data_IF_616718980181
#
_entry.id   IF_616718980181
#
_cell.length_a   1.000
_cell.length_b   1.000
_cell.length_c   1.000
_cell.angle_alpha   90.00
_cell.angle_beta   90.00
_cell.angle_gamma   90.00
#
_symmetry.space_group_name_H-M   'P 1'
#
loop_
_entity.id
_entity.type
_entity.pdbx_description
1 polymer ?
#
# COMPACT_ATOMS: atom_id res chain seq x y z
N UNK A 1 -20.13 -58.35 -29.51
CA UNK A 1 -18.82 -58.57 -28.78
C UNK A 1 -17.15 -57.71 -29.50
N UNK A 2 -16.80 -57.02 -28.74
CA UNK A 2 -15.71 -56.31 -29.20
C UNK A 2 -16.00 -55.27 -30.26
N UNK A 3 -15.63 -54.10 -29.78
CA UNK A 3 -15.56 -52.82 -30.76
C UNK A 3 -16.37 -51.57 -29.50
N UNK A 4 -16.54 -51.64 -28.76
CA UNK A 4 -17.52 -50.51 -27.71
C UNK A 4 -16.82 -50.06 -26.54
N UNK A 5 -15.53 -50.69 -26.06
CA UNK A 5 -14.88 -51.31 -24.80
C UNK A 5 -13.38 -50.44 -24.42
N UNK A 6 -12.74 -49.53 -25.57
CA UNK A 6 -11.62 -48.95 -25.71
C UNK A 6 -11.07 -47.61 -25.96
N UNK A 7 -12.51 -47.22 -25.76
CA UNK A 7 -12.28 -45.46 -26.08
C UNK A 7 -13.00 -44.70 -25.15
N UNK A 8 -13.24 -44.83 -23.85
CA UNK A 8 -12.86 -44.45 -22.66
C UNK A 8 -11.87 -43.99 -21.57
N UNK A 9 -11.12 -43.99 -22.56
CA UNK A 9 -9.77 -44.02 -21.13
C UNK A 9 -8.89 -42.90 -22.31
N UNK A 10 -8.04 -41.78 -21.31
CA UNK A 10 -7.09 -40.60 -21.79
C UNK A 10 -7.89 -39.81 -22.81
N UNK A 11 -9.07 -38.43 -22.39
CA UNK A 11 -8.83 -37.48 -22.31
C UNK A 11 -9.91 -36.88 -20.99
N UNK A 12 -9.42 -37.17 -20.12
CA UNK A 12 -9.60 -36.45 -18.72
C UNK A 12 -8.17 -35.48 -18.93
N UNK A 13 -8.65 -34.88 -19.99
CA UNK A 13 -7.30 -33.34 -19.52
C UNK A 13 -7.71 -32.91 -18.52
N UNK A 14 -6.56 -33.22 -17.31
CA UNK A 14 -6.58 -32.64 -16.20
C UNK A 14 -6.32 -30.79 -16.75
N UNK A 15 -7.43 -30.25 -16.70
CA UNK A 15 -7.48 -28.78 -16.31
C UNK A 15 -6.79 -28.50 -15.03
N UNK A 16 -5.63 -28.65 -14.68
CA UNK A 16 -4.91 -28.05 -13.96
C UNK A 16 -5.05 -26.49 -14.33
N UNK A 17 -5.68 -26.14 -14.22
CA UNK A 17 -5.47 -24.57 -14.18
C UNK A 17 -4.75 -24.25 -12.86
N UNK A 18 -3.25 -24.10 -13.58
CA UNK A 18 -2.49 -23.70 -13.01
C UNK A 18 -2.51 -21.88 -12.13
N UNK A 19 -3.21 -22.31 -10.91
CA UNK A 19 -3.82 -20.77 -10.20
C UNK A 19 -2.40 -20.16 -10.10
N UNK A 20 -2.15 -19.44 -11.47
CA UNK A 20 -0.78 -18.43 -11.58
C UNK A 20 -0.94 -17.22 -10.56
N UNK A 21 -0.26 -17.33 -9.49
CA UNK A 21 -0.32 -16.18 -8.06
C UNK A 21 -0.84 -14.99 -9.01
N UNK A 22 -2.10 -14.53 -8.46
CA UNK A 22 -2.63 -13.70 -8.72
C UNK A 22 -2.40 -11.79 -8.32
N UNK A 23 -1.11 -11.99 -7.29
CA UNK A 23 -0.78 -11.01 -7.25
C UNK A 23 0.03 -10.00 -8.00
N UNK A 24 -0.37 -9.09 -8.44
CA UNK A 24 0.10 -8.29 -9.94
C UNK A 24 0.18 -6.47 -9.27
N UNK A 25 1.48 -5.68 -9.88
CA UNK A 25 1.68 -4.63 -9.76
C UNK A 25 0.78 -4.09 -10.84
N UNK A 26 0.56 -2.99 -11.14
CA UNK A 26 0.50 -2.03 -12.26
C UNK A 26 0.46 -0.62 -11.85
N UNK A 27 1.22 0.16 -12.73
CA UNK A 27 1.73 1.85 -12.71
C UNK A 27 0.35 2.45 -13.69
N UNK A 28 -0.28 3.31 -13.66
CA UNK A 28 -0.47 4.62 -14.17
C UNK A 28 -1.04 5.75 -14.00
N UNK A 29 -1.59 6.98 -14.81
CA UNK A 29 -1.88 8.12 -14.19
C UNK A 29 -2.81 8.70 -14.59
N UNK A 30 -3.52 9.39 -12.83
CA UNK A 30 -4.69 9.96 -13.48
C UNK A 30 -5.09 10.98 -12.32
N UNK A 31 -5.28 12.24 -12.76
CA UNK A 31 -5.53 13.58 -11.92
C UNK A 31 -5.81 13.42 -10.16
N UNK A 32 -4.88 13.87 -9.45
CA UNK A 32 -4.91 13.73 -8.38
C UNK A 32 -6.57 14.65 -7.86
N UNK A 33 -6.51 14.30 -6.81
CA UNK A 33 -8.26 14.97 -6.31
C UNK A 33 -8.23 14.88 -4.99
N UNK A 34 -8.35 15.84 -4.50
CA UNK A 34 -8.06 16.52 -2.93
C UNK A 34 -9.00 15.34 -1.96
N UNK A 35 -9.03 14.83 -1.04
CA UNK A 35 -10.38 14.60 -0.41
C UNK A 35 -11.26 15.67 -0.14
N UNK A 36 -12.37 15.63 -0.35
CA UNK A 36 -13.51 16.31 0.17
C UNK A 36 -14.51 15.69 1.10
N UNK A 37 -15.42 16.81 1.78
CA UNK A 37 -15.95 16.05 2.86
C UNK A 37 -15.95 15.20 3.92
N UNK A 38 -14.52 14.81 4.22
CA UNK A 38 -13.31 13.95 4.70
C UNK A 38 -13.27 14.32 6.44
N UNK A 39 -13.36 13.07 7.34
CA UNK A 39 -12.94 13.19 8.32
C UNK A 39 -11.55 13.20 9.15
N UNK A 40 -11.10 14.33 9.58
CA UNK A 40 -9.83 14.47 10.05
C UNK A 40 -9.45 13.38 11.33
N UNK A 41 -8.61 12.73 11.34
CA UNK A 41 -8.29 11.20 11.97
C UNK A 41 -7.17 12.02 12.94
N UNK A 42 -6.50 12.80 12.84
CA UNK A 42 -5.10 13.41 13.59
C UNK A 42 -6.34 14.61 14.43
N UNK A 43 -7.11 14.62 14.61
CA UNK A 43 -7.90 15.95 15.64
C UNK A 43 -6.84 16.99 15.20
N UNK A 44 -6.38 17.58 14.13
CA UNK A 44 -5.26 18.98 14.24
C UNK A 44 -4.44 18.88 15.07
N UNK A 45 -4.27 17.33 15.68
CA UNK A 45 -3.01 17.25 16.36
C UNK A 45 -1.76 17.21 15.89
N UNK A 46 -0.40 17.98 15.78
CA UNK A 46 0.81 17.20 15.08
C UNK A 46 0.92 16.17 15.41
N UNK A 47 1.35 15.36 14.19
CA UNK A 47 1.87 13.83 14.48
C UNK A 47 3.35 14.06 14.15
N UNK A 48 3.86 12.90 14.53
CA UNK A 48 5.38 12.23 14.41
C UNK A 48 6.17 11.55 15.17
N UNK A 49 7.04 11.06 14.79
CA UNK A 49 7.31 9.62 15.02
C UNK A 49 7.01 8.52 14.64
N UNK A 50 7.66 7.35 14.61
CA UNK A 50 6.73 6.13 14.08
C UNK A 50 5.79 5.44 14.56
N UNK A 51 5.72 5.93 15.79
CA UNK A 51 4.90 5.06 16.87
C UNK A 51 3.94 5.68 16.99
N UNK A 52 3.30 6.93 16.37
CA UNK A 52 2.28 7.24 16.31
C UNK A 52 1.16 6.44 14.99
N UNK A 53 -0.07 6.14 15.62
CA UNK A 53 -1.01 4.93 14.85
C UNK A 53 -2.22 5.78 15.20
N UNK A 54 -3.40 5.28 13.80
CA UNK A 54 -4.64 5.47 14.18
C UNK A 54 -5.41 4.46 13.61
N UNK A 55 -6.18 3.70 14.67
CA UNK A 55 -7.17 3.09 14.25
C UNK A 55 -8.45 3.64 13.21
N UNK A 56 -8.74 2.94 11.87
CA UNK A 56 -9.65 2.89 10.65
C UNK A 56 -10.87 2.19 11.03
N UNK A 57 -11.84 2.00 11.65
CA UNK A 57 -13.13 0.90 10.61
C UNK A 57 -12.93 1.33 9.20
N UNK A 58 -12.91 0.51 8.07
CA UNK A 58 -12.91 0.17 6.88
C UNK A 58 -14.49 0.50 6.31
N UNK A 59 -15.53 -0.25 6.75
CA UNK A 59 -16.80 -0.07 6.58
C UNK A 59 -17.59 -0.81 5.57
N UNK A 60 -16.50 -1.62 5.15
CA UNK A 60 -16.70 -3.02 4.51
C UNK A 60 -15.81 -3.88 4.77
N UNK A 61 -15.98 -5.59 4.31
CA UNK A 61 -15.06 -6.23 4.27
C UNK A 61 -13.73 -6.51 3.25
N UNK A 62 -13.32 -5.90 3.47
CA UNK A 62 -11.50 -6.06 2.88
C UNK A 62 -10.76 -7.20 2.62
N UNK A 63 -10.82 -8.08 2.02
CA UNK A 63 -10.01 -8.83 1.93
C UNK A 63 -8.55 -8.74 1.35
N UNK A 64 -7.73 -8.65 1.93
CA UNK A 64 -6.53 -8.90 1.67
C UNK A 64 -5.41 -10.05 1.49
N UNK A 65 -5.04 -10.76 0.71
CA UNK A 65 -4.16 -11.85 0.71
C UNK A 65 -5.43 -12.70 1.04
N UNK A 66 -5.09 -13.62 2.13
CA UNK A 66 -6.40 -14.61 2.33
C UNK A 66 -6.94 -14.68 3.66
N UNK A 67 -7.05 -13.74 3.64
CA UNK A 67 -7.98 -12.84 5.26
C UNK A 67 -8.22 -11.60 4.89
N UNK A 68 -10.16 -11.23 5.66
CA UNK A 68 -11.40 -10.43 5.36
C UNK A 68 -10.69 -9.66 6.83
N UNK A 69 -10.80 -8.34 6.79
CA UNK A 69 -10.56 -7.47 7.40
C UNK A 69 -11.70 -6.32 7.52
N UNK A 70 -12.34 -5.60 8.76
CA UNK A 70 -13.05 -4.91 9.21
C UNK A 70 -12.76 -3.40 9.22
N UNK A 71 -11.60 -3.67 9.85
CA UNK A 71 -10.48 -2.22 10.19
C UNK A 71 -8.78 -2.36 9.92
N UNK A 72 -8.39 -1.96 10.21
CA UNK A 72 -6.96 -1.19 10.10
C UNK A 72 -6.44 0.12 11.38
N UNK A 73 -5.00 -0.64 11.37
CA UNK A 73 -4.25 -0.03 12.20
C UNK A 73 -3.18 1.16 11.06
N UNK A 74 -3.18 2.38 10.81
CA UNK A 74 -2.80 3.33 10.35
C UNK A 74 -1.24 3.91 11.05
N UNK A 75 -0.34 3.45 10.10
CA UNK A 75 1.06 3.95 11.22
C UNK A 75 1.36 5.59 10.36
N UNK A 76 1.92 6.35 11.26
CA UNK A 76 1.97 7.42 10.08
C UNK A 76 3.13 7.81 9.49
N UNK A 77 4.19 6.47 9.49
CA UNK A 77 4.96 6.09 8.41
C UNK A 77 4.08 6.28 6.82
N UNK A 78 3.52 6.13 6.78
CA UNK A 78 2.34 5.93 5.76
C UNK A 78 1.93 4.27 5.49
N UNK A 79 2.08 3.20 6.34
CA UNK A 79 2.05 1.56 6.53
C UNK A 79 0.81 1.74 6.87
N UNK A 80 -0.21 0.79 6.48
CA UNK A 80 -1.27 -0.40 6.56
C UNK A 80 -0.83 -1.26 7.11
N UNK A 81 -1.51 -1.36 8.15
CA UNK A 81 -1.72 -2.98 9.02
C UNK A 81 -2.74 -3.18 9.23
N UNK A 82 -3.03 -4.00 9.21
CA UNK A 82 -4.41 -5.31 9.02
C UNK A 82 -4.84 -5.91 9.97
N UNK A 83 -3.78 -6.53 10.96
CA UNK A 83 -3.34 -7.60 12.04
C UNK A 83 -2.73 -6.81 13.60
N UNK A 84 -3.14 -6.85 14.87
CA UNK A 84 -2.25 -7.06 16.00
C UNK A 84 -0.72 -7.43 15.74
N UNK A 85 -0.48 -8.56 15.17
CA UNK A 85 0.33 -9.46 14.92
C UNK A 85 1.28 -8.70 13.60
N UNK A 86 1.16 -7.93 12.77
CA UNK A 86 1.98 -7.12 11.95
C UNK A 86 2.17 -8.21 10.75
N UNK A 87 0.98 -9.66 10.89
CA UNK A 87 1.28 -10.53 9.38
C UNK A 87 0.70 -10.30 8.76
N UNK A 88 0.14 -8.77 8.00
CA UNK A 88 -0.66 -8.33 6.85
C UNK A 88 -0.39 -6.90 7.05
N UNK A 89 0.53 -6.46 5.47
CA UNK A 89 0.42 -5.35 5.80
C UNK A 89 0.79 -4.67 4.75
N UNK A 90 0.44 -2.79 4.28
CA UNK A 90 1.02 -2.49 3.12
C UNK A 90 1.80 -1.06 2.73
N UNK A 91 2.30 -0.76 2.64
CA UNK A 91 3.27 0.11 2.34
C UNK A 91 3.03 1.33 1.26
N UNK A 92 2.62 2.40 1.77
CA UNK A 92 1.76 3.60 0.52
C UNK A 92 2.74 4.25 0.46
N UNK A 93 3.85 4.05 0.28
CA UNK A 93 5.22 4.99 -0.29
C UNK A 93 6.06 5.30 1.28
N UNK A 94 5.91 4.25 2.51
CA UNK A 94 6.42 4.12 3.54
C UNK A 94 7.72 4.72 3.72
N UNK A 95 7.79 5.62 5.15
CA UNK A 95 9.08 6.37 5.55
C UNK A 95 9.02 6.56 6.70
N UNK A 96 10.10 6.21 7.44
CA UNK A 96 10.23 6.21 9.05
C UNK A 96 10.42 7.62 9.47
N UNK A 97 11.13 8.60 8.64
CA UNK A 97 11.21 10.03 9.33
C UNK A 97 10.01 10.85 8.79
N UNK A 98 8.83 10.48 8.01
CA UNK A 98 7.58 11.33 7.67
C UNK A 98 7.13 11.74 8.92
N UNK A 99 6.77 13.07 8.82
CA UNK A 99 6.35 13.69 9.87
C UNK A 99 4.92 14.49 9.37
N UNK A 100 4.25 15.86 10.45
CA UNK A 100 3.57 16.61 10.42
C UNK A 100 4.27 17.82 9.67
N UNK A 101 4.30 18.89 8.94
CA UNK A 101 4.65 20.59 9.09
C UNK A 101 4.76 20.88 9.69
N UNK A 102 4.09 20.65 10.63
CA UNK A 102 3.21 21.64 12.39
C UNK A 102 4.25 20.55 13.21
N UNK A 103 5.15 19.69 13.21
CA UNK A 103 5.87 19.03 14.20
C UNK A 103 6.57 20.13 15.37
N UNK A 104 6.45 19.91 16.58
CA UNK A 104 6.40 20.66 17.08
C UNK A 104 5.92 22.14 17.75
N UNK A 105 4.75 22.60 16.96
CA UNK A 105 4.03 23.82 17.03
C UNK A 105 2.38 22.61 17.43
N UNK A 106 1.52 23.34 17.72
CA UNK A 106 0.29 23.67 18.50
C UNK A 106 -1.08 23.17 17.39
N UNK A 107 -0.39 23.49 16.21
CA UNK A 107 -1.47 22.92 15.45
C UNK A 107 -0.89 22.18 14.07
N UNK A 108 -1.71 21.28 14.11
CA UNK A 108 -1.17 20.21 12.26
C UNK A 108 -1.52 20.88 11.01
N UNK A 109 -0.76 20.93 10.71
CA UNK A 109 0.09 21.77 8.78
C UNK A 109 0.12 20.51 8.44
N UNK A 110 -0.33 19.05 8.25
CA UNK A 110 0.22 18.17 7.49
C UNK A 110 -1.45 16.72 8.14
N UNK A 111 -2.68 17.23 7.79
CA UNK A 111 -3.97 16.81 8.64
C UNK A 111 -3.86 15.40 7.33
N UNK A 112 -4.25 14.02 8.31
CA UNK A 112 -4.14 13.34 7.68
C UNK A 112 -5.97 13.01 7.69
N UNK A 113 -6.15 12.69 6.73
CA UNK A 113 -7.95 12.18 7.20
C UNK A 113 -8.58 11.05 5.56
N UNK A 114 -9.85 10.62 6.41
CA UNK A 114 -10.48 9.47 5.58
C UNK A 114 -11.84 9.57 5.55
N UNK A 115 -12.06 9.03 4.55
CA UNK A 115 -13.59 8.78 3.92
C UNK A 115 -13.82 7.37 3.31
N UNK A 116 -15.12 6.85 3.73
CA UNK A 116 -15.72 5.44 2.55
C UNK A 116 -16.49 6.37 1.85
N UNK A 117 -16.26 5.87 0.71
CA UNK A 117 -16.75 6.30 -0.78
C UNK A 117 -17.98 4.24 -1.07
N UNK A 118 -19.36 4.50 -0.41
CA UNK A 118 -20.03 3.52 -0.57
C UNK A 118 -20.78 3.67 -1.99
N UNK A 119 -21.00 2.56 -2.74
CA UNK A 119 -21.50 2.48 -4.20
C UNK A 119 -22.00 1.21 -4.27
N UNK A 120 -23.06 1.15 -5.48
CA UNK A 120 -23.45 -0.35 -5.92
C UNK A 120 -22.70 -1.45 -6.10
N UNK A 121 -21.30 -0.40 -7.17
CA UNK A 121 -20.66 -1.38 -7.64
C UNK A 121 -18.75 -1.70 -7.44
N UNK A 122 -18.77 -0.54 -5.71
CA UNK A 122 -17.36 -0.27 -5.34
C UNK A 122 -17.49 -0.09 -4.28
N UNK A 123 -17.57 -0.32 -2.65
CA UNK A 123 -17.29 0.53 -1.88
C UNK A 123 -15.24 0.72 -1.97
N UNK A 124 -14.93 1.64 -1.20
CA UNK A 124 -13.51 2.39 -1.09
C UNK A 124 -13.55 3.27 0.14
N UNK A 125 -12.31 2.56 0.84
CA UNK A 125 -11.39 3.39 1.54
C UNK A 125 -10.77 4.31 1.43
N UNK A 126 -10.87 5.81 1.38
CA UNK A 126 -9.45 6.01 0.88
C UNK A 126 -9.28 7.45 2.31
N UNK A 127 -7.77 7.17 2.46
CA UNK A 127 -6.96 7.88 3.69
C UNK A 127 -6.00 9.23 2.84
N UNK A 128 -6.02 10.19 2.79
CA UNK A 128 -5.45 11.10 2.63
C UNK A 128 -4.07 11.41 3.64
N UNK A 129 -2.58 11.34 3.41
CA UNK A 129 -2.13 12.87 3.64
C UNK A 129 -1.78 13.60 3.27
N UNK A 130 -2.01 14.75 3.71
CA UNK A 130 -2.14 16.39 3.37
C UNK A 130 -0.69 16.64 3.40
N UNK A 131 0.11 17.28 2.97
CA UNK A 131 1.23 18.21 2.95
C UNK A 131 2.33 17.41 4.05
N UNK A 132 2.51 16.62 4.56
CA UNK A 132 3.58 15.74 5.11
C UNK A 132 4.67 15.98 4.61
N UNK A 133 5.84 16.37 6.61
CA UNK A 133 6.92 16.44 5.74
C UNK A 133 7.75 15.48 6.38
N UNK A 134 9.66 15.75 6.65
CA UNK A 134 10.46 14.90 6.57
C UNK A 134 11.67 15.32 8.05
N UNK A 135 11.80 14.48 9.23
CA UNK A 135 12.05 15.35 10.21
C UNK A 135 13.74 15.22 9.58
N UNK A 136 14.52 14.84 8.21
CA UNK A 136 16.01 14.91 8.28
C UNK A 136 15.51 16.14 6.77
N UNK A 137 14.20 16.76 6.09
CA UNK A 137 14.23 17.69 5.21
C UNK A 137 12.95 18.55 5.56
N UNK A 138 12.94 20.01 6.56
CA UNK A 138 11.99 19.79 6.92
C UNK A 138 10.85 21.15 5.67
N UNK A 139 11.45 21.55 4.50
CA UNK A 139 11.05 21.62 3.60
C UNK A 139 10.24 20.97 2.40
N UNK A 140 10.50 19.81 2.52
CA UNK A 140 10.12 19.08 1.60
C UNK A 140 8.56 18.71 2.22
N UNK A 141 7.95 18.43 0.95
CA UNK A 141 6.58 18.13 1.31
C UNK A 141 6.01 17.03 0.53
N UNK A 142 5.08 16.19 1.03
CA UNK A 142 4.39 15.15 0.40
C UNK A 142 3.03 15.09 0.58
N UNK A 143 1.82 14.86 -0.49
CA UNK A 143 0.61 14.28 -0.90
C UNK A 143 0.21 12.92 -1.18
N UNK A 144 -0.70 12.39 -0.52
CA UNK A 144 -0.54 10.94 -1.41
C UNK A 144 -2.26 10.43 -0.69
N UNK A 145 -2.61 9.62 -1.27
CA UNK A 145 -3.96 8.73 -0.67
C UNK A 145 -3.55 7.30 -0.91
N UNK A 146 -4.77 6.95 0.04
CA UNK A 146 -4.02 5.14 0.37
C UNK A 146 -5.18 4.86 -0.16
N UNK A 147 -5.79 3.93 -1.14
CA UNK A 147 -7.50 3.36 -1.57
C UNK A 147 -7.52 2.22 -1.25
N UNK A 148 -8.16 1.52 -0.23
CA UNK A 148 -8.69 0.06 -0.74
C UNK A 148 -10.05 -0.40 -1.08
N UNK A 149 -10.04 -0.89 -2.39
CA UNK A 149 -11.14 -1.39 -3.21
C UNK A 149 -11.68 -2.58 -2.58
N UNK A 150 -12.74 -2.90 -2.08
CA UNK A 150 -13.58 -4.45 -1.60
C UNK A 150 -13.84 -5.09 -2.43
N UNK A 151 -14.24 -4.68 -3.51
CA UNK A 151 -14.04 -5.38 -5.04
C UNK A 151 -13.78 -6.39 -5.42
N UNK A 152 -12.09 -6.05 -5.69
CA UNK A 152 -11.19 -6.60 -5.94
C UNK A 152 -9.75 -6.65 -4.97
N UNK A 153 -10.20 -6.61 -3.56
CA UNK A 153 -9.05 -6.53 -3.02
C UNK A 153 -7.59 -5.65 -3.15
N UNK A 154 -8.04 -4.47 -4.05
CA UNK A 154 -6.39 -3.97 -4.78
C UNK A 154 -6.64 -2.90 -3.51
N UNK A 155 -5.12 -2.39 -3.41
CA UNK A 155 -4.79 -1.58 -2.65
C UNK A 155 -4.27 -0.42 -3.46
N UNK A 156 -4.15 1.11 -3.59
CA UNK A 156 -3.35 1.80 -4.37
C UNK A 156 -3.29 3.17 -3.55
N UNK A 157 -1.68 3.62 -4.16
CA UNK A 157 -1.19 4.51 -3.80
C UNK A 157 -1.55 5.93 -5.26
N UNK A 158 -2.36 6.78 -5.11
CA UNK A 158 -2.31 8.07 -5.78
C UNK A 158 -1.77 9.16 -5.25
N UNK A 159 -0.84 9.45 -5.70
CA UNK A 159 0.49 11.06 -5.39
C UNK A 159 -0.08 12.20 -5.67
N UNK A 160 -0.11 12.91 -4.90
CA UNK A 160 -0.70 14.31 -5.41
C UNK A 160 0.25 15.14 -5.95
N UNK A 161 0.21 16.66 -5.25
CA UNK A 161 1.09 17.33 -5.41
C UNK A 161 1.81 17.25 -4.60
N UNK A 162 3.52 17.37 -4.65
CA UNK A 162 4.56 17.18 -4.17
C UNK A 162 5.81 18.55 -4.52
N UNK A 163 6.60 18.81 -3.18
CA UNK A 163 8.00 19.41 -3.16
C UNK A 163 8.86 18.83 -2.22
N UNK A 164 9.91 18.17 -3.17
CA UNK A 164 11.05 17.43 -2.59
C UNK A 164 12.36 18.28 -2.85
N UNK A 165 12.48 18.87 -1.78
CA UNK A 165 13.95 19.86 -2.00
C UNK A 165 15.05 18.93 -1.71
N UNK A 166 15.62 17.86 -1.47
CA UNK A 166 16.13 16.76 -1.34
C UNK A 166 15.98 15.43 -1.04
N UNK A 167 15.74 14.55 -1.97
CA UNK A 167 15.16 13.25 -2.00
C UNK A 167 15.99 12.53 -0.88
N UNK A 168 17.34 12.45 -1.02
CA UNK A 168 18.35 11.89 0.07
C UNK A 168 18.31 11.95 1.39
N UNK A 169 17.72 13.45 2.00
CA UNK A 169 17.93 13.64 3.48
C UNK A 169 16.01 13.64 3.42
N UNK A 170 14.97 13.58 2.67
CA UNK A 170 13.56 13.20 3.12
C UNK A 170 13.58 11.83 3.29
N UNK A 171 14.30 10.69 2.10
CA UNK A 171 13.57 8.85 2.14
C UNK A 171 14.99 8.35 2.47
N UNK A 172 16.35 9.25 2.49
CA UNK A 172 17.84 8.12 3.18
C UNK A 172 18.00 6.96 2.03
N UNK A 173 17.22 6.12 2.12
CA UNK A 173 17.20 4.99 1.72
C UNK A 173 16.21 4.58 0.15
N UNK A 174 15.36 5.87 -0.14
CA UNK A 174 14.07 5.61 -0.11
C UNK A 174 12.39 4.97 -0.05
N UNK A 175 11.61 5.51 0.18
CA UNK A 175 10.49 5.34 0.43
C UNK A 175 10.07 3.59 -0.09
N UNK A 176 9.71 2.57 0.88
CA UNK A 176 8.69 1.57 0.31
C UNK A 176 7.98 1.97 0.53
N UNK A 177 7.26 0.97 -1.51
CA UNK A 177 5.69 0.54 -1.70
C UNK A 177 5.86 -0.82 -1.88
N UNK A 178 4.43 -1.73 -1.33
CA UNK A 178 4.38 -2.75 -1.47
C UNK A 178 3.59 -3.48 -0.63
N UNK A 179 2.93 -4.76 -0.76
CA UNK A 179 1.68 -5.62 -0.32
C UNK A 179 2.41 -6.71 0.39
N UNK A 180 2.48 -7.13 1.37
CA UNK A 180 3.24 -8.38 2.29
C UNK A 180 2.11 -8.85 3.27
N UNK A 181 2.72 -10.07 3.44
CA UNK A 181 2.09 -11.37 4.21
C UNK A 181 3.36 -12.14 4.87
N UNK A 182 3.71 -12.22 6.57
CA UNK A 182 4.43 -12.56 7.10
C UNK A 182 4.08 -13.70 7.93
N UNK A 183 4.98 -14.42 7.70
CA UNK A 183 5.04 -15.74 8.84
C UNK A 183 5.36 -15.30 10.41
N UNK A 184 6.56 -14.65 10.25
CA UNK A 184 6.85 -13.61 11.25
C UNK A 184 7.36 -12.10 11.26
N UNK A 185 6.96 -11.18 12.18
CA UNK A 185 7.67 -10.05 12.14
C UNK A 185 8.71 -9.79 12.58
N UNK A 186 8.76 -10.30 13.63
CA UNK A 186 10.53 -10.05 14.16
C UNK A 186 11.09 -11.65 14.62
N UNK A 187 12.33 -12.24 13.44
CA UNK A 187 12.57 -11.10 12.51
C UNK A 187 11.78 -11.20 11.07
N UNK A 188 11.44 -10.28 10.55
CA UNK A 188 10.66 -10.83 9.32
C UNK A 188 10.82 -11.89 8.37
N UNK A 189 9.96 -12.65 8.14
CA UNK A 189 9.94 -13.86 7.00
C UNK A 189 8.77 -13.66 6.44
N UNK A 190 8.51 -13.39 4.85
CA UNK A 190 7.96 -13.38 3.59
C UNK A 190 7.79 -14.58 3.60
N UNK A 191 6.15 -14.36 3.71
CA UNK A 191 5.18 -15.66 3.24
C UNK A 191 5.00 -15.49 1.41
N UNK A 192 4.32 -13.83 1.37
CA UNK A 192 4.22 -13.52 0.44
C UNK A 192 4.81 -11.99 0.14
N UNK A 193 4.82 -11.10 -0.99
CA UNK A 193 5.10 -10.44 -1.01
C UNK A 193 5.66 -9.08 -2.30
N UNK A 194 4.37 -8.36 -2.46
CA UNK A 194 4.72 -7.47 -4.03
C UNK A 194 5.50 -6.10 -3.68
N UNK A 195 6.50 -5.89 -4.19
CA UNK A 195 7.44 -4.76 -3.77
C UNK A 195 7.54 -3.81 -5.52
N UNK A 196 7.13 -2.66 -5.42
CA UNK A 196 7.68 -1.88 -6.50
C UNK A 196 8.83 -0.97 -6.19
N UNK A 197 9.66 -1.09 -6.78
CA UNK A 197 11.25 -0.20 -6.92
C UNK A 197 11.75 0.07 -7.85
N UNK A 198 12.73 1.04 -7.63
CA UNK A 198 13.42 1.67 -8.92
C UNK A 198 12.76 2.76 -9.53
N UNK A 199 13.52 3.32 -10.55
CA UNK A 199 12.62 4.76 -10.81
C UNK A 199 11.30 4.63 -10.93
N UNK A 200 10.78 5.79 -9.97
CA UNK A 200 9.47 6.49 -9.80
C UNK A 200 8.60 6.26 -10.93
N UNK A 201 9.18 7.00 -12.07
CA UNK A 201 8.80 6.91 -13.94
C UNK A 201 7.79 5.71 -14.12
N UNK A 202 9.52 4.53 -13.91
CA UNK A 202 8.77 3.22 -14.07
C UNK A 202 9.54 2.33 -13.59
N UNK A 203 8.33 1.89 -12.74
CA UNK A 203 8.79 1.33 -11.18
C UNK A 203 9.25 -0.13 -11.71
N UNK A 204 10.36 -1.25 -11.07
CA UNK A 204 10.19 -2.52 -11.52
C UNK A 204 9.27 -3.03 -10.50
N UNK A 205 9.52 -4.51 -10.48
CA UNK A 205 8.04 -5.46 -9.61
C UNK A 205 9.05 -6.69 -9.17
N UNK A 206 9.15 -6.89 -8.08
CA UNK A 206 9.25 -8.22 -7.55
C UNK A 206 8.17 -9.04 -6.83
N UNK A 207 7.88 -9.68 -7.02
CA UNK A 207 6.91 -11.17 -6.48
C UNK A 207 7.55 -12.05 -5.64
N UNK A 208 7.32 -11.94 -4.42
CA UNK A 208 8.24 -13.63 -3.81
C UNK A 208 9.72 -13.61 -3.81
N UNK A 209 10.42 -11.62 -3.22
CA UNK A 209 11.97 -12.30 -3.42
C UNK A 209 12.22 -13.68 -2.13
N UNK A 210 13.15 -14.48 -2.77
CA UNK A 210 13.64 -15.29 -2.06
C UNK A 210 14.31 -14.63 -0.70
N UNK A 211 14.67 -15.08 0.55
CA UNK A 211 14.78 -13.77 1.90
C UNK A 211 16.65 -13.98 1.66
N UNK A 212 17.32 -15.12 1.02
CA UNK A 212 18.49 -14.93 0.93
C UNK A 212 18.98 -14.04 -0.10
N UNK A 213 17.99 -13.08 -1.36
CA UNK A 213 18.14 -12.57 -2.32
C UNK A 213 17.34 -11.48 -2.29
N UNK A 214 17.34 -11.02 -1.02
CA UNK A 214 16.55 -9.32 -0.81
C UNK A 214 17.85 -8.46 -0.75
N UNK A 215 17.66 -8.11 -2.14
CA UNK A 215 18.54 -7.12 -2.31
C UNK A 215 18.76 -6.05 -0.96
N UNK A 216 19.24 -5.78 -0.58
CA UNK A 216 19.88 -4.53 0.46
C UNK A 216 18.29 -3.47 -0.12
N UNK A 217 17.77 -3.60 1.16
CA UNK A 217 16.69 -2.24 1.09
C UNK A 217 15.71 -2.01 -0.22
N UNK A 218 14.61 -2.98 -0.99
CA UNK A 218 14.25 -2.54 -2.45
C UNK A 218 13.38 -1.25 -2.05
N UNK A 219 13.79 -0.24 -2.63
CA UNK A 219 12.79 1.26 -2.56
C UNK A 219 12.69 1.82 -3.67
N UNK A 220 11.68 2.66 -3.92
CA UNK A 220 11.36 3.98 -5.10
C UNK A 220 12.00 4.94 -5.04
N UNK A 221 12.47 5.22 -6.48
CA UNK A 221 13.96 5.88 -6.44
C UNK A 221 13.39 6.99 -7.22
N UNK A 222 13.61 8.55 -6.15
CA UNK A 222 13.15 9.55 -6.33
C UNK A 222 11.36 9.59 -6.38
N UNK A 223 11.05 10.84 -6.33
CA UNK A 223 9.56 11.51 -6.35
C UNK A 223 9.16 10.68 -7.53
N UNK A 224 7.78 10.01 -6.86
CA UNK A 224 6.37 9.70 -8.12
C UNK A 224 5.48 11.49 -8.42
N UNK A 225 5.50 11.14 -9.60
CA UNK A 225 5.16 13.07 -10.25
C UNK A 225 3.63 12.92 -9.74
N UNK A 226 3.35 14.11 -9.37
CA UNK A 226 1.42 14.26 -9.30
C UNK A 226 0.80 13.50 -10.16
N UNK A 227 -0.22 12.91 -9.82
CA UNK A 227 -1.09 11.72 -10.44
C UNK A 227 -0.64 10.20 -10.82
N UNK A 228 0.81 9.97 -9.78
CA UNK A 228 1.02 9.07 -10.47
C UNK A 228 0.18 7.58 -9.36
N UNK A 229 -0.34 6.62 -10.25
CA UNK A 229 -0.74 5.87 -9.38
C UNK A 229 -0.42 4.63 -8.91
N UNK A 230 0.32 3.57 -8.11
CA UNK A 230 0.49 2.74 -7.83
C UNK A 230 -0.70 1.25 -7.59
N UNK A 231 -0.52 0.23 -8.02
CA UNK A 231 -2.07 -0.02 -7.62
C UNK A 231 -1.73 -1.94 -7.53
N UNK A 232 -2.06 -2.24 -6.13
CA UNK A 232 -1.04 -4.13 -5.46
C UNK A 232 -2.80 -4.34 -6.01
N UNK A 233 -2.48 -6.12 -6.36
CA UNK A 233 -3.74 -7.09 -6.60
C UNK A 233 -2.88 -7.76 -5.45
N UNK A 234 -4.09 -8.11 -4.95
CA UNK A 234 -3.69 -9.13 -3.70
C UNK A 234 -4.41 -10.34 -3.62
N UNK A 235 -5.78 -10.21 -4.12
CA UNK A 235 -6.63 -11.29 -4.68
C UNK A 235 -7.00 -12.43 -5.54
N UNK A 236 -7.02 -13.58 -5.36
CA UNK A 236 -6.60 -14.69 -6.14
C UNK A 236 -8.50 -14.64 -6.66
#
# INVERSE_FOLDING_TARGET
MLLLKKLLLVLVISLVSCKQSSESFHSKTSPFLPLDKAEILNDSIPWGAFNTTYDIAIGFPFTFFDKTFDSLHLETTGRIVFDVEHQYFADAFSEISMQDAGFNNDISMSPIRYKNQISENNNVLIIEFENASFASDTLSRVTFQIKLHEKNGVFELHMGPNTISNFSKAFQNGPHSGVSKVISYGPTVYEKRVIAYGNAKNPRVISNPKQENDPKMLTIEHMPVEGSIYSFSTKN
#
